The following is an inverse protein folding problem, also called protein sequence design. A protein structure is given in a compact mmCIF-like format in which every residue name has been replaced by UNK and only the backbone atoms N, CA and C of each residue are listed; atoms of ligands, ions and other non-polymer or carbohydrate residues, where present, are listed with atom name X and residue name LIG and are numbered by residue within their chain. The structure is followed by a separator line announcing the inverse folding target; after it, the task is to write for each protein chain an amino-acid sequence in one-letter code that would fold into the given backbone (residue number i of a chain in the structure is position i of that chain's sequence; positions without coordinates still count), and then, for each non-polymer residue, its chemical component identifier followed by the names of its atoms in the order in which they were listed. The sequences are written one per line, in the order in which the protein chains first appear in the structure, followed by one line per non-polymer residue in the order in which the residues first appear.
data_IF_723663570181
#
_entry.id   IF_723663570181
#
_cell.length_a   1.000
_cell.length_b   1.000
_cell.length_c   1.000
_cell.angle_alpha   90.00
_cell.angle_beta   90.00
_cell.angle_gamma   90.00
#
_symmetry.space_group_name_H-M   'P 1'
#
loop_
_entity.id
_entity.type
_entity.pdbx_description
1 polymer ?
#
# COMPACT_ATOMS: atom_id res chain seq x y z
N UNK A 1 3.22 -24.05 9.01
CA UNK A 1 3.22 -22.95 8.80
C UNK A 1 4.15 -21.92 9.91
N UNK A 2 5.14 -21.29 9.61
CA UNK A 2 5.76 -20.63 10.48
C UNK A 2 5.09 -19.34 10.41
N UNK A 3 4.61 -18.95 11.90
CA UNK A 3 3.61 -17.58 12.24
C UNK A 3 4.92 -16.44 11.23
N UNK A 4 3.79 -15.33 10.93
CA UNK A 4 4.34 -14.08 10.12
C UNK A 4 5.04 -13.22 11.62
N UNK A 5 6.65 -13.25 10.97
CA UNK A 5 7.14 -12.23 12.34
C UNK A 5 6.31 -10.63 12.53
N UNK A 6 6.12 -10.92 13.38
CA UNK A 6 5.37 -9.68 14.07
C UNK A 6 5.77 -8.68 15.51
N UNK A 7 6.09 -7.56 15.37
CA UNK A 7 6.25 -6.56 16.36
C UNK A 7 5.16 -5.93 17.20
N UNK A 8 4.98 -5.88 18.08
CA UNK A 8 4.44 -5.44 18.82
C UNK A 8 4.52 -4.10 20.09
N UNK A 9 4.03 -2.92 19.44
CA UNK A 9 3.91 -1.88 20.52
C UNK A 9 3.01 -1.51 21.46
N UNK A 10 2.79 -1.77 22.72
CA UNK A 10 1.52 -1.59 23.41
C UNK A 10 1.78 -0.47 24.72
N UNK A 11 0.63 -0.02 24.13
CA UNK A 11 0.78 1.44 24.91
C UNK A 11 -0.90 1.12 26.22
N UNK A 12 -1.04 2.33 26.95
CA UNK A 12 -2.11 2.06 28.02
C UNK A 12 -3.11 2.16 27.41
N UNK A 13 -3.36 2.79 26.23
CA UNK A 13 -4.15 2.61 25.39
C UNK A 13 -4.70 1.42 24.40
N UNK A 14 -5.59 1.24 24.49
CA UNK A 14 -6.16 -0.20 23.95
C UNK A 14 -7.04 -0.62 22.56
N UNK A 15 -6.95 0.39 21.35
CA UNK A 15 -7.17 0.70 20.58
C UNK A 15 -6.47 -0.23 19.43
N UNK A 16 -6.88 -1.49 18.77
CA UNK A 16 -5.94 -2.32 18.28
C UNK A 16 -5.89 -1.42 17.19
N UNK A 17 -4.15 -1.18 16.52
CA UNK A 17 -3.94 -0.96 15.34
C UNK A 17 -3.10 -2.04 14.56
N UNK A 18 -3.18 -1.78 13.18
CA UNK A 18 -2.23 -3.09 12.41
C UNK A 18 -1.39 -1.73 11.52
N UNK A 19 0.35 -1.85 12.13
CA UNK A 19 0.43 -0.49 11.09
C UNK A 19 1.50 -2.01 9.48
N UNK A 20 0.58 -1.51 8.34
CA UNK A 20 1.57 -2.17 7.39
C UNK A 20 2.53 -1.35 6.47
N UNK A 21 3.67 -2.23 6.82
CA UNK A 21 5.08 -1.27 6.01
C UNK A 21 4.61 -1.07 4.52
N UNK A 22 5.25 -0.17 3.54
CA UNK A 22 5.88 0.26 2.25
C UNK A 22 7.14 -0.27 1.76
N UNK A 23 7.30 -0.66 0.26
CA UNK A 23 8.57 -1.38 0.14
C UNK A 23 10.00 -0.79 1.14
N UNK A 24 10.31 -2.22 1.98
CA UNK A 24 11.57 -1.74 2.72
C UNK A 24 12.76 -2.90 3.13
N UNK A 25 13.36 -3.08 2.78
CA UNK A 25 14.45 -4.17 2.54
C UNK A 25 14.45 -4.79 4.36
N UNK A 26 14.00 -4.04 5.26
CA UNK A 26 14.08 -4.38 6.44
C UNK A 26 12.79 -4.07 7.57
N UNK A 27 11.65 -4.38 6.47
CA UNK A 27 10.45 -4.45 7.01
C UNK A 27 9.78 -3.55 7.62
N UNK A 28 9.51 -4.66 8.80
CA UNK A 28 9.62 -4.25 10.37
C UNK A 28 10.40 -3.94 10.67
N UNK A 29 11.32 -3.80 10.60
CA UNK A 29 12.83 -3.24 11.41
C UNK A 29 13.46 -2.14 10.97
N UNK A 30 12.46 -1.62 9.79
CA UNK A 30 12.90 -0.74 9.33
C UNK A 30 12.84 1.08 10.12
N UNK A 31 13.80 1.49 10.61
CA UNK A 31 13.46 2.35 11.93
C UNK A 31 12.52 3.46 11.43
N UNK A 32 12.27 3.86 10.19
CA UNK A 32 11.11 4.83 10.14
C UNK A 32 9.90 4.38 10.42
N UNK A 33 9.80 2.60 10.27
CA UNK A 33 8.17 1.93 10.70
C UNK A 33 8.69 2.19 12.02
N UNK A 34 9.51 1.69 12.72
CA UNK A 34 9.53 1.34 14.45
C UNK A 34 9.24 2.94 14.91
N UNK A 35 9.69 4.02 14.38
CA UNK A 35 9.98 5.52 14.95
C UNK A 35 8.06 5.67 14.75
N UNK A 36 7.09 5.04 14.10
CA UNK A 36 5.58 5.15 13.88
C UNK A 36 5.15 4.63 14.21
N UNK A 37 5.46 3.08 14.67
CA UNK A 37 4.57 2.57 15.65
C UNK A 37 4.74 2.84 17.07
N UNK A 38 6.28 3.37 17.65
CA UNK A 38 6.16 4.19 19.06
C UNK A 38 5.60 5.19 19.01
N UNK A 39 5.34 6.28 18.12
CA UNK A 39 4.48 7.45 17.56
C UNK A 39 3.36 7.35 18.32
N UNK A 40 2.44 5.96 17.76
CA UNK A 40 1.63 5.80 16.81
C UNK A 40 0.94 4.96 18.60
N UNK A 41 1.78 4.28 19.78
CA UNK A 41 1.66 3.55 20.46
C UNK A 41 1.30 4.53 21.74
N UNK A 42 2.25 5.75 21.38
CA UNK A 42 2.25 7.16 22.61
C UNK A 42 0.98 7.55 22.17
N UNK A 43 0.82 7.80 20.92
CA UNK A 43 -0.85 8.16 20.71
C UNK A 43 -2.23 7.36 21.63
N UNK A 44 -1.55 5.99 22.05
CA UNK A 44 -2.95 5.62 22.63
C UNK A 44 -2.91 4.55 21.96
N UNK A 45 -2.38 3.71 20.59
CA UNK A 45 -3.20 2.19 20.02
C UNK A 45 -1.82 1.58 20.58
N UNK A 46 -2.61 0.29 20.19
CA UNK A 46 -2.09 -1.18 20.67
C UNK A 46 -1.34 -1.62 19.34
N UNK A 47 -0.26 -1.42 18.67
CA UNK A 47 0.24 -1.55 17.56
C UNK A 47 1.19 -2.64 17.12
N UNK A 48 0.60 -3.68 15.98
CA UNK A 48 1.15 -4.40 15.28
C UNK A 48 1.11 -4.28 13.98
N UNK A 49 3.03 -4.66 14.10
CA UNK A 49 3.59 -4.78 12.24
C UNK A 49 4.00 -5.98 12.05
N UNK A 50 3.28 -6.38 11.14
CA UNK A 50 3.99 -7.58 10.47
C UNK A 50 4.36 -7.35 9.60
N UNK A 51 5.99 -8.17 9.52
CA UNK A 51 6.78 -8.47 8.13
C UNK A 51 6.15 -9.09 6.75
N UNK A 52 6.28 -8.23 5.85
CA UNK A 52 5.92 -8.71 4.53
C UNK A 52 6.69 -9.04 3.47
N UNK A 53 7.06 -10.52 3.58
CA UNK A 53 8.14 -10.86 2.69
C UNK A 53 8.49 -10.20 1.47
N UNK A 54 7.35 -10.06 0.45
CA UNK A 54 7.49 -9.77 -1.11
C UNK A 54 8.15 -7.96 -0.58
N UNK A 55 7.48 -7.69 0.15
CA UNK A 55 7.88 -5.81 -0.28
C UNK A 55 9.22 -5.95 0.34
N UNK A 56 10.20 -7.23 1.05
CA UNK A 56 10.93 -6.93 1.46
C UNK A 56 12.11 -6.82 0.90
N UNK A 57 11.11 -7.28 -0.52
CA UNK A 57 12.36 -7.54 -1.52
C UNK A 57 12.25 -6.96 -2.80
N UNK A 58 11.05 -5.79 -2.44
CA UNK A 58 10.84 -4.98 -4.14
C UNK A 58 9.40 -5.88 -5.05
N UNK A 59 9.12 -6.81 -4.24
CA UNK A 59 7.81 -7.73 -4.78
C UNK A 59 6.25 -7.23 -4.51
N UNK A 60 5.53 -7.98 -5.22
CA UNK A 60 4.06 -8.06 -5.40
C UNK A 60 3.66 -9.31 -5.09
N UNK A 61 3.24 -9.97 -4.41
CA UNK A 61 2.86 -11.32 -3.80
C UNK A 61 1.99 -11.44 -3.51
N UNK A 62 0.90 -12.17 -4.28
CA UNK A 62 -0.24 -12.61 -3.60
C UNK A 62 -0.38 -13.56 -2.32
N UNK A 63 0.76 -13.75 -1.90
CA UNK A 63 0.98 -14.68 -0.71
C UNK A 63 0.92 -13.24 0.57
N UNK A 64 1.59 -12.27 0.37
CA UNK A 64 1.45 -11.30 0.94
C UNK A 64 0.84 -10.38 1.89
N UNK A 65 -0.10 -11.15 1.51
CA UNK A 65 -1.80 -11.27 2.31
C UNK A 65 -2.07 -11.36 3.41
N UNK A 66 -0.96 -12.85 3.12
CA UNK A 66 -1.38 -13.65 4.59
C UNK A 66 -0.89 -13.34 6.11
N UNK A 67 0.47 -12.71 6.06
CA UNK A 67 0.89 -12.12 7.08
C UNK A 67 -0.19 -10.44 7.81
N UNK A 68 -0.65 -10.41 6.81
CA UNK A 68 -1.83 -9.10 7.38
C UNK A 68 -3.27 -9.95 7.80
N UNK A 69 -3.79 -10.76 7.36
CA UNK A 69 -4.63 -11.21 7.50
C UNK A 69 -4.46 -12.32 8.86
N UNK A 70 -2.93 -12.68 9.08
CA UNK A 70 -2.89 -13.77 10.56
C UNK A 70 -2.63 -12.76 11.40
N UNK A 71 -2.01 -11.73 11.51
CA UNK A 71 -1.95 -10.50 12.53
C UNK A 71 -3.55 -9.96 13.01
N UNK A 72 -4.69 -9.71 11.76
CA UNK A 72 -5.58 -9.17 12.26
C UNK A 72 -6.70 -10.50 13.29
N UNK A 73 -6.47 -12.05 12.52
CA UNK A 73 -7.31 -12.49 13.68
C UNK A 73 -6.56 -12.81 14.85
N UNK A 74 -5.36 -12.71 15.03
CA UNK A 74 -4.54 -12.28 16.24
C UNK A 74 -5.11 -11.43 17.19
N UNK A 75 -5.49 -10.55 16.84
CA UNK A 75 -6.33 -8.89 17.35
C UNK A 75 -7.54 -9.25 18.37
N UNK A 76 -7.44 -8.48 19.20
CA UNK A 76 -8.99 -7.71 19.38
C UNK A 76 -9.73 -7.25 18.02
N UNK A 77 -10.77 -7.52 18.15
CA UNK A 77 -11.70 -6.66 17.06
C UNK A 77 -12.68 -5.72 18.10
N UNK A 78 -13.41 -4.43 17.40
CA UNK A 78 -12.50 -4.26 15.94
C UNK A 78 -11.12 -3.23 15.82
N UNK A 79 -10.51 -3.66 14.66
CA UNK A 79 -8.86 -3.48 14.76
C UNK A 79 -9.06 -2.42 13.66
N UNK A 80 -8.51 -1.42 13.84
CA UNK A 80 -7.62 -0.14 12.39
C UNK A 80 -6.51 -0.40 11.54
N UNK A 81 -6.86 -0.09 10.79
CA UNK A 81 -5.35 -0.34 9.82
C UNK A 81 -4.85 1.03 9.13
N UNK A 82 -3.08 0.85 9.31
CA UNK A 82 -2.44 1.94 8.73
C UNK A 82 -1.51 1.35 7.45
N UNK A 83 -1.84 1.55 6.45
CA UNK A 83 -0.63 1.09 5.38
C UNK A 83 -0.58 2.10 4.69
N UNK A 84 1.15 2.11 4.18
CA UNK A 84 1.94 2.93 3.89
C UNK A 84 2.09 2.39 1.89
N UNK A 85 2.06 3.46 1.11
CA UNK A 85 2.67 3.10 0.03
C UNK A 85 2.25 1.81 -0.82
N UNK A 86 2.94 0.77 -1.32
CA UNK A 86 2.57 -0.59 -1.81
C UNK A 86 2.07 -1.45 -1.00
N UNK A 87 2.68 -1.25 0.62
CA UNK A 87 1.34 -2.31 1.70
C UNK A 87 0.49 -1.89 1.51
N UNK A 88 -0.07 -0.83 1.08
CA UNK A 88 -1.78 -0.72 0.56
C UNK A 88 -2.50 -1.86 0.18
N UNK A 89 -1.78 -2.35 -1.07
CA UNK A 89 -2.29 -3.54 -1.64
C UNK A 89 -2.54 -4.65 -0.79
N UNK A 90 -1.51 -5.38 0.16
CA UNK A 90 -2.09 -6.59 1.19
C UNK A 90 -2.99 -5.73 2.15
N UNK A 91 -2.80 -4.48 2.34
CA UNK A 91 -3.71 -4.36 3.66
C UNK A 91 -5.35 -3.98 3.21
N UNK A 92 -5.84 -3.32 1.86
CA UNK A 92 -6.74 -3.58 1.01
C UNK A 92 -6.92 -4.79 1.29
N UNK A 93 -6.47 -5.62 0.10
CA UNK A 93 -6.70 -7.52 0.33
C UNK A 93 -7.13 -7.89 1.36
N UNK A 94 -6.57 -7.78 2.34
CA UNK A 94 -6.64 -8.61 3.76
C UNK A 94 -8.00 -7.54 4.28
N UNK A 95 -7.97 -6.75 3.78
CA UNK A 95 -9.23 -6.02 4.32
C UNK A 95 -10.66 -6.16 3.90
N UNK A 96 -10.75 -7.05 2.93
CA UNK A 96 -11.69 -8.08 2.02
C UNK A 96 -11.80 -9.44 2.36
N UNK A 97 -10.47 -9.66 3.28
CA UNK A 97 -10.59 -10.96 3.22
C UNK A 97 -11.82 -11.49 4.22
N UNK A 98 -12.64 -12.74 3.49
CA UNK A 98 -13.96 -13.12 4.16
C UNK A 98 -13.51 -13.35 5.41
N UNK A 99 -12.16 -14.24 6.08
CA UNK A 99 -11.60 -14.53 7.68
C UNK A 99 -11.56 -13.26 8.08
N UNK A 100 -11.29 -12.22 8.00
CA UNK A 100 -10.80 -10.92 9.11
C UNK A 100 -11.72 -9.64 8.65
N UNK A 101 -12.36 -9.87 7.69
CA UNK A 101 -12.88 -8.42 7.21
C UNK A 101 -13.43 -7.47 8.06
N UNK A 102 -14.44 -8.77 8.54
CA UNK A 102 -15.66 -7.91 9.50
C UNK A 102 -14.99 -7.52 11.09
N UNK A 103 -13.81 -7.68 11.24
CA UNK A 103 -13.01 -7.18 12.05
C UNK A 103 -11.85 -5.81 12.11
N UNK A 104 -11.87 -5.59 11.05
CA UNK A 104 -11.47 -4.22 10.60
C UNK A 104 -12.34 -2.97 10.63
N UNK A 105 -12.37 -2.17 11.19
CA UNK A 105 -13.10 -0.63 11.68
C UNK A 105 -13.06 0.04 10.77
N UNK A 106 -11.65 0.65 9.99
CA UNK A 106 -11.16 1.51 9.77
C UNK A 106 -9.72 1.01 8.45
N UNK A 107 -9.86 1.34 7.89
CA UNK A 107 -8.25 1.48 6.57
C UNK A 107 -8.12 3.05 6.07
N UNK A 108 -6.34 3.49 6.92
CA UNK A 108 -5.91 4.59 6.36
C UNK A 108 -4.94 4.15 5.37
N UNK A 109 -4.90 4.86 4.15
CA UNK A 109 -4.13 4.41 2.92
C UNK A 109 -3.61 6.07 2.52
N UNK A 110 -2.05 5.08 2.34
CA UNK A 110 -1.02 6.22 2.62
C UNK A 110 -0.03 6.30 1.70
N UNK A 111 -0.69 7.39 0.26
CA UNK A 111 0.12 7.13 -0.84
C UNK A 111 0.10 5.49 -1.31
N UNK A 112 -1.46 4.46 -1.46
CA UNK A 112 -1.51 3.09 -1.82
C UNK A 112 -2.15 3.22 -3.04
N UNK A 113 -2.40 2.16 -3.94
CA UNK A 113 -2.55 1.76 -5.40
C UNK A 113 -3.70 0.96 -5.18
N UNK A 114 -4.68 0.99 -6.49
CA UNK A 114 -5.81 0.06 -6.77
C UNK A 114 -5.10 -0.86 -7.77
N UNK A 115 -4.59 -0.81 -8.37
CA UNK A 115 -4.62 -1.58 -9.85
C UNK A 115 -3.13 -1.72 -10.28
N UNK A 116 -2.97 -2.84 -9.95
CA UNK A 116 -1.39 -3.58 -10.03
C UNK A 116 -0.94 -3.59 -11.29
N UNK A 117 -2.00 -3.20 -12.67
CA UNK A 117 -1.29 -3.05 -13.81
C UNK A 117 -0.80 -1.94 -14.49
N UNK A 118 -1.70 -1.03 -13.93
CA UNK A 118 -1.83 0.62 -13.81
C UNK A 118 -0.26 1.02 -12.88
N UNK A 119 0.10 0.92 -11.33
CA UNK A 119 1.19 0.70 -11.25
C UNK A 119 2.31 0.48 -12.02
N UNK A 120 2.36 -1.09 -12.77
CA UNK A 120 3.50 -1.46 -13.11
C UNK A 120 3.59 -0.52 -14.46
N UNK A 121 2.54 -0.10 -15.37
CA UNK A 121 2.67 0.75 -16.64
C UNK A 121 3.54 1.68 -16.27
N UNK A 122 3.12 2.39 -14.74
CA UNK A 122 3.96 3.58 -14.28
C UNK A 122 5.06 3.50 -13.87
N UNK A 123 5.48 2.47 -13.32
CA UNK A 123 6.90 2.36 -13.17
C UNK A 123 7.51 2.04 -14.18
N UNK A 124 7.09 1.81 -15.52
CA UNK A 124 7.94 1.38 -16.68
C UNK A 124 8.15 2.31 -17.58
N UNK A 125 7.27 3.11 -17.70
CA UNK A 125 6.53 4.04 -18.59
C UNK A 125 6.95 5.16 -18.13
N UNK A 126 6.62 5.42 -16.60
CA UNK A 126 6.23 7.06 -16.24
C UNK A 126 5.07 7.30 -16.10
N UNK A 127 4.09 6.82 -17.24
CA UNK A 127 2.62 7.75 -17.67
C UNK A 127 1.88 6.73 -16.36
N UNK A 128 0.84 8.08 -15.73
CA UNK A 128 -0.24 7.52 -15.41
C UNK A 128 -1.63 8.73 -15.67
N UNK A 129 -2.87 7.64 -15.39
CA UNK A 129 -3.93 8.28 -15.40
C UNK A 129 -4.80 7.63 -15.38
N UNK A 130 -6.06 8.49 -14.90
CA UNK A 130 -7.54 8.04 -14.35
C UNK A 130 -8.30 9.53 -14.75
N UNK A 131 -9.59 9.13 -15.42
CA UNK A 131 -10.66 9.83 -15.84
C UNK A 131 -9.89 10.69 -16.99
N UNK A 132 -10.29 12.26 -16.58
CA UNK A 132 -9.84 13.20 -17.46
C UNK A 132 -8.41 13.61 -16.78
N UNK A 133 -7.56 13.20 -15.69
CA UNK A 133 -6.02 12.81 -15.39
C UNK A 133 -5.49 12.62 -15.75
N UNK A 134 -4.16 13.26 -16.66
CA UNK A 134 -3.21 12.49 -16.97
C UNK A 134 -1.36 13.09 -16.62
N UNK A 135 -0.83 12.20 -16.95
CA UNK A 135 0.28 12.66 -15.97
C UNK A 135 1.92 12.09 -16.36
N UNK A 136 2.69 12.59 -16.43
CA UNK A 136 4.39 11.72 -16.12
C UNK A 136 5.09 11.75 -15.68
N UNK A 137 5.44 10.60 -15.15
CA UNK A 137 7.30 11.28 -14.01
C UNK A 137 8.21 10.61 -15.13
N UNK A 138 9.43 11.44 -14.53
CA UNK A 138 10.78 10.38 -15.55
C UNK A 138 11.08 9.61 -14.27
N UNK A 139 10.92 7.88 -14.42
CA UNK A 139 11.97 7.34 -13.54
C UNK A 139 13.51 7.69 -13.56
N UNK A 140 13.92 7.31 -12.69
CA UNK A 140 15.52 7.06 -12.81
C UNK A 140 15.91 5.62 -13.49
N UNK A 141 16.67 4.90 -14.46
CA UNK A 141 16.37 4.09 -15.12
C UNK A 141 16.67 2.87 -14.12
N UNK A 142 17.75 3.41 -13.24
CA UNK A 142 18.44 2.31 -11.95
C UNK A 142 17.23 1.88 -10.99
N UNK A 143 16.29 2.39 -10.68
CA UNK A 143 14.92 2.20 -9.96
C UNK A 143 13.79 0.85 -10.93
N UNK A 144 14.32 1.55 -12.36
CA UNK A 144 13.07 0.87 -13.13
C UNK A 144 13.81 -0.70 -13.66
N UNK A 145 15.03 -0.50 -13.49
CA UNK A 145 16.17 -2.45 -13.58
C UNK A 145 15.52 -3.03 -12.74
N UNK A 146 16.07 -2.16 -11.09
CA UNK A 146 15.88 -2.73 -10.04
C UNK A 146 14.42 -3.62 -9.61
N UNK A 147 13.21 -2.95 -10.27
CA UNK A 147 11.91 -3.29 -10.06
C UNK A 147 11.67 -4.46 -11.17
N UNK A 148 12.42 -4.36 -12.49
CA UNK A 148 12.41 -5.62 -13.37
C UNK A 148 12.81 -6.78 -12.16
N UNK A 149 14.43 -6.80 -12.04
CA UNK A 149 15.11 -7.43 -11.63
C UNK A 149 14.63 -8.37 -10.34
N UNK A 150 13.93 -7.47 -9.16
CA UNK A 150 13.44 -7.85 -8.41
C UNK A 150 11.83 -8.87 -8.43
N UNK A 151 11.69 -8.93 -9.75
CA UNK A 151 10.26 -9.63 -10.54
C UNK A 151 10.55 -10.36 -11.28
N UNK A 152 11.72 -10.58 -12.20
CA UNK A 152 11.76 -11.33 -12.82
C UNK A 152 11.42 -12.87 -13.11
N UNK A 153 11.41 -13.17 -11.70
CA UNK A 153 11.14 -15.04 -12.06
C UNK A 153 8.88 -15.26 -11.68
N UNK A 154 8.86 -13.88 -12.33
CA UNK A 154 6.99 -13.89 -12.36
C UNK A 154 6.82 -14.00 -14.00
N UNK A 155 7.93 -13.28 -14.63
CA UNK A 155 7.73 -13.24 -16.19
C UNK A 155 8.69 -14.50 -16.92
N UNK A 156 7.68 -14.84 -17.78
CA UNK A 156 8.28 -16.09 -18.64
C UNK A 156 9.90 -15.63 -19.25
N UNK A 157 11.13 -15.67 -19.78
CA UNK A 157 12.04 -15.45 -20.40
C UNK A 157 11.29 -14.29 -21.53
N UNK A 158 10.64 -14.84 -22.41
CA UNK A 158 9.93 -13.80 -23.70
C UNK A 158 9.91 -12.62 -22.70
N UNK A 159 8.93 -12.32 -21.67
CA UNK A 159 8.31 -11.24 -20.81
C UNK A 159 9.39 -10.40 -20.48
N UNK A 160 10.76 -11.29 -20.29
CA UNK A 160 11.87 -10.25 -19.64
C UNK A 160 12.79 -9.31 -20.43
N UNK A 161 12.72 -10.08 -21.21
CA UNK A 161 13.30 -9.82 -22.34
C UNK A 161 12.45 -7.90 -23.18
N UNK A 162 11.41 -8.13 -23.28
CA UNK A 162 10.31 -7.06 -23.21
C UNK A 162 10.27 -6.23 -22.24
N UNK A 163 10.37 -5.86 -20.77
CA UNK A 163 10.43 -5.13 -20.14
C UNK A 163 12.28 -4.29 -19.84
N UNK A 164 12.82 -4.80 -20.42
CA UNK A 164 14.14 -3.82 -20.91
C UNK A 164 13.99 -2.87 -22.14
N UNK A 165 13.37 -3.09 -22.69
CA UNK A 165 12.44 -1.92 -23.14
C UNK A 165 11.01 -1.57 -23.13
N UNK A 166 10.64 0.30 -22.16
CA UNK A 166 9.79 0.33 -21.79
C UNK A 166 9.06 0.34 -22.50
N UNK A 167 8.55 0.98 -24.23
CA UNK A 167 7.58 1.11 -25.04
C UNK A 167 7.03 -0.38 -25.24
N UNK A 168 7.82 -1.52 -25.31
CA UNK A 168 7.36 -2.82 -25.52
C UNK A 168 6.82 -3.61 -24.38
N UNK A 169 7.09 -2.76 -23.09
CA UNK A 169 6.69 -3.29 -21.89
C UNK A 169 5.22 -3.15 -21.91
N UNK A 170 5.02 -1.88 -21.89
CA UNK A 170 3.69 -1.27 -21.97
C UNK A 170 2.58 -1.69 -23.04
N UNK A 171 3.41 -2.00 -24.28
CA UNK A 171 2.49 -2.55 -25.29
C UNK A 171 1.70 -4.11 -24.62
N UNK A 172 3.06 -4.80 -24.17
CA UNK A 172 2.61 -6.15 -23.65
C UNK A 172 1.71 -6.29 -22.46
N UNK A 173 1.89 -5.05 -21.62
CA UNK A 173 1.30 -4.78 -20.33
C UNK A 173 -0.21 -4.87 -20.56
N UNK A 174 -0.58 -3.79 -22.14
CA UNK A 174 -2.03 -3.67 -22.80
C UNK A 174 -2.74 -5.22 -23.09
N UNK A 175 -2.08 -6.19 -23.62
CA UNK A 175 -2.13 -7.30 -23.47
C UNK A 175 -1.72 -8.32 -23.10
N UNK A 176 -1.81 -8.52 -21.64
CA UNK A 176 -0.90 -9.94 -21.22
C UNK A 176 -1.40 -11.16 -21.16
N UNK A 177 -0.77 -12.20 -21.40
CA UNK A 177 -0.62 -13.70 -21.05
C UNK A 177 -1.94 -13.50 -20.26
N UNK A 178 -2.59 -14.63 -20.29
CA UNK A 178 -3.53 -14.89 -19.38
C UNK A 178 -3.38 -15.23 -17.92
N UNK A 179 -1.90 -16.17 -17.49
CA UNK A 179 -1.42 -15.76 -16.52
C UNK A 179 -0.95 -14.42 -15.73
N UNK A 180 -0.34 -13.89 -16.18
CA UNK A 180 -0.27 -12.58 -15.69
C UNK A 180 -0.76 -11.63 -15.43
N UNK A 181 -2.36 -11.54 -16.32
CA UNK A 181 -3.63 -10.86 -16.32
C UNK A 181 -4.32 -11.24 -14.96
N UNK A 182 -4.17 -12.52 -14.80
CA UNK A 182 -4.70 -13.49 -13.71
C UNK A 182 -4.01 -12.75 -11.96
N UNK A 183 -2.53 -13.11 -12.48
CA UNK A 183 -1.60 -12.96 -11.11
C UNK A 183 -1.94 -10.94 -10.97
N UNK A 184 -2.10 -10.14 -11.93
CA UNK A 184 -2.22 -8.74 -11.53
C UNK A 184 -3.55 -8.34 -11.09
N UNK A 185 -4.62 -9.38 -11.46
CA UNK A 185 -5.80 -9.60 -11.36
C UNK A 185 -6.09 -9.28 -9.40
N UNK A 186 -5.29 -10.56 -8.75
CA UNK A 186 -5.08 -10.97 -7.57
C UNK A 186 -4.50 -9.63 -6.75
N UNK A 187 -3.67 -8.95 -7.35
CA UNK A 187 -2.83 -7.63 -6.55
C UNK A 187 -3.80 -6.77 -6.60
N UNK A 188 -4.89 -6.97 -7.48
CA UNK A 188 -5.40 -5.31 -7.51
C UNK A 188 -6.39 -5.06 -6.24
N UNK A 189 -6.31 -4.30 -5.55
CA UNK A 189 -7.37 -4.10 -4.73
C UNK A 189 -8.73 -3.15 -5.52
N UNK A 190 -8.31 -2.62 -6.05
CA UNK A 190 -9.87 -1.67 -6.86
C UNK A 190 -10.82 -2.85 -6.73
N UNK A 191 -10.51 -4.81 -7.51
CA UNK A 191 -11.35 -5.42 -7.63
C UNK A 191 -12.11 -6.37 -6.42
N UNK A 192 -11.52 -5.95 -5.28
CA UNK A 192 -12.42 -6.40 -4.02
C UNK A 192 -12.62 -5.07 -2.78
N UNK A 193 -12.82 -4.02 -3.31
CA UNK A 193 -12.33 -2.59 -2.55
C UNK A 193 -14.15 -2.65 -1.98
N UNK A 194 -15.06 -3.14 -2.71
CA UNK A 194 -16.87 -2.59 -2.70
C UNK A 194 -16.81 -4.17 -1.44
N UNK A 195 -16.02 -5.04 -1.46
CA UNK A 195 -16.39 -5.82 -0.13
C UNK A 195 -15.86 -5.57 1.22
N UNK A 196 -15.06 -4.42 1.23
CA UNK A 196 -14.80 -4.07 2.90
C UNK A 196 -15.68 -3.39 3.15
N UNK A 197 -15.99 -3.86 4.38
CA UNK A 197 -16.87 -2.98 5.19
C UNK A 197 -16.42 -2.07 5.75
N UNK A 198 -15.23 -2.01 6.41
CA UNK A 198 -14.56 -0.90 6.82
C UNK A 198 -14.65 0.64 6.16
N UNK A 199 -14.45 1.55 6.95
CA UNK A 199 -13.93 2.68 5.93
C UNK A 199 -12.74 3.07 5.68
N UNK A 200 -12.88 3.44 4.43
CA UNK A 200 -11.23 3.72 3.83
C UNK A 200 -11.30 5.41 3.85
N UNK A 201 -10.10 5.78 4.29
CA UNK A 201 -9.33 6.66 4.03
C UNK A 201 -8.14 6.94 3.31
N UNK A 202 -8.50 7.91 2.62
CA UNK A 202 -6.77 7.50 1.29
C UNK A 202 -6.29 9.02 1.57
N UNK A 203 -5.03 9.09 1.78
CA UNK A 203 -4.88 10.02 1.36
C UNK A 203 -3.39 10.25 0.61
N UNK A 204 -3.44 10.99 -0.27
CA UNK A 204 -2.11 11.03 -1.31
C UNK A 204 -1.33 12.50 -1.73
N UNK A 205 -0.15 12.30 -1.85
CA UNK A 205 0.20 13.27 -2.42
C UNK A 205 0.49 13.60 -4.17
N UNK A 206 -0.02 14.82 -4.45
CA UNK A 206 -0.54 15.13 -6.06
C UNK A 206 1.41 14.64 -6.68
N UNK A 207 1.71 15.31 -6.35
CA UNK A 207 3.31 14.98 -6.53
C UNK A 207 3.79 13.88 -6.21
N UNK A 208 3.42 12.85 -5.79
CA UNK A 208 4.14 11.49 -5.62
C UNK A 208 5.09 10.45 -6.68
N UNK A 209 5.85 10.77 -6.52
CA UNK A 209 6.94 9.65 -7.64
C UNK A 209 6.57 8.38 -8.13
N UNK A 210 6.27 7.95 -6.72
CA UNK A 210 6.21 6.05 -6.56
C UNK A 210 5.20 5.51 -6.97
N UNK A 211 3.63 6.30 -6.20
CA UNK A 211 2.51 5.86 -7.04
C UNK A 211 1.93 6.89 -7.24
N UNK A 212 0.97 6.87 -8.50
CA UNK A 212 0.53 7.94 -8.88
C UNK A 212 -0.92 8.32 -8.21
N UNK A 213 -1.16 9.43 -7.71
CA UNK A 213 -2.33 9.68 -7.01
C UNK A 213 -3.74 9.08 -7.75
N UNK A 214 -3.69 9.17 -8.74
CA UNK A 214 -4.68 8.39 -9.92
C UNK A 214 -5.28 7.19 -9.05
N UNK A 215 -4.31 6.44 -8.78
CA UNK A 215 -4.78 5.25 -7.99
C UNK A 215 -5.69 5.35 -6.71
N UNK A 216 -5.31 6.37 -5.89
CA UNK A 216 -6.27 6.46 -5.00
C UNK A 216 -8.03 7.63 -5.57
N UNK A 217 -7.97 8.03 -6.70
CA UNK A 217 -8.99 8.25 -7.29
C UNK A 217 -9.80 6.89 -7.97
N UNK A 218 -9.17 6.00 -8.02
CA UNK A 218 -9.87 4.66 -8.74
C UNK A 218 -10.12 3.83 -7.58
N UNK A 219 -9.57 4.14 -6.63
CA UNK A 219 -10.20 3.25 -5.32
C UNK A 219 -11.54 4.30 -4.73
N UNK A 220 -11.46 5.82 -4.80
CA UNK A 220 -12.35 6.31 -4.35
C UNK A 220 -13.42 6.36 -5.00
N UNK A 221 -13.01 6.19 -6.61
CA UNK A 221 -14.28 6.01 -7.76
C UNK A 221 -15.10 4.79 -7.46
N UNK A 222 -14.32 3.73 -6.91
CA UNK A 222 -14.87 2.21 -7.10
C UNK A 222 -15.96 2.31 -5.49
N UNK A 223 -15.51 2.82 -4.79
CA UNK A 223 -16.59 3.08 -3.40
C UNK A 223 -16.83 3.95 -2.98
N UNK A 224 -17.37 4.85 -3.36
CA UNK A 224 -17.92 6.43 -3.05
C UNK A 224 -18.12 6.75 -1.48
N UNK A 225 -19.37 6.15 -1.31
CA UNK A 225 -20.22 6.15 0.41
C UNK A 225 -19.21 5.62 1.41
N UNK A 226 -18.02 5.04 1.46
CA UNK A 226 -17.96 5.19 2.50
C UNK A 226 -16.10 5.07 2.36
N UNK A 227 -15.50 5.72 1.91
CA UNK A 227 -14.44 6.33 1.00
C UNK A 227 -14.50 8.03 1.45
N UNK A 228 -12.86 8.50 1.90
CA UNK A 228 -12.67 9.40 2.50
C UNK A 228 -11.39 9.90 1.70
N UNK A 229 -11.57 10.37 0.50
CA UNK A 229 -10.19 11.00 -0.19
C UNK A 229 -9.51 12.18 0.09
N UNK A 230 -8.47 12.43 0.66
CA UNK A 230 -7.67 13.89 0.97
C UNK A 230 -6.09 13.79 0.01
N UNK A 231 -6.25 14.65 -0.83
CA UNK A 231 -4.74 14.70 -1.63
C UNK A 231 -4.33 15.61 -0.94
N UNK A 232 -3.15 15.63 -0.84
CA UNK A 232 -2.40 16.70 -0.50
C UNK A 232 -0.85 17.51 -1.51
N UNK A 233 -0.92 18.46 -1.48
CA UNK A 233 0.09 19.27 -2.37
C UNK A 233 1.67 19.21 -1.55
N UNK A 234 2.00 19.16 -0.30
CA UNK A 234 2.56 19.28 0.19
C UNK A 234 3.77 17.92 0.41
N UNK A 235 3.08 16.57 0.29
CA UNK A 235 4.05 15.57 0.58
C UNK A 235 4.28 14.94 -0.56
N UNK A 236 5.76 15.25 -1.16
CA UNK A 236 6.21 14.27 -1.86
C UNK A 236 6.21 12.94 -1.33
N UNK A 237 6.46 12.24 -2.15
CA UNK A 237 7.00 10.51 -1.43
C UNK A 237 7.32 10.37 -0.44
N UNK A 238 6.87 9.20 0.68
CA UNK A 238 6.89 9.26 2.26
C UNK A 238 8.30 9.27 2.16
N UNK A 239 9.28 9.18 1.28
CA UNK A 239 10.59 8.78 1.62
C UNK A 239 11.55 10.11 1.02
N UNK A 240 10.66 10.97 0.01
CA UNK A 240 11.65 12.06 0.27
C UNK A 240 11.81 13.21 0.85
N UNK A 241 11.16 13.37 2.25
CA UNK A 241 11.76 14.61 3.28
C UNK A 241 12.87 14.13 4.00
N UNK A 242 14.01 14.86 3.25
CA UNK A 242 15.09 15.00 4.11
C UNK A 242 14.93 16.21 4.84
N UNK A 243 14.90 15.89 6.53
CA UNK A 243 14.57 16.69 7.84
C UNK A 243 13.74 17.28 8.11
N UNK A 244 12.72 16.40 9.04
CA UNK A 244 11.72 16.99 9.47
C UNK A 244 9.85 16.77 9.19
N UNK A 245 10.14 16.92 7.97
CA UNK A 245 8.45 17.02 7.29
C UNK A 245 7.71 15.68 7.32
N UNK A 246 8.30 14.37 7.78
CA UNK A 246 8.00 13.10 7.50
C UNK A 246 7.29 13.23 9.57
N UNK A 247 8.16 14.18 10.85
CA UNK A 247 7.61 13.81 11.76
C UNK A 247 6.15 14.79 11.75
N UNK A 248 5.77 15.74 11.07
CA UNK A 248 4.85 16.91 10.97
C UNK A 248 3.58 15.87 10.07
N UNK A 249 4.32 14.91 9.24
CA UNK A 249 3.23 14.28 8.22
C UNK A 249 2.63 13.03 9.27
N UNK A 250 3.36 12.50 10.25
CA UNK A 250 2.78 11.43 11.51
C UNK A 250 2.28 11.67 12.53
N UNK A 251 2.40 13.10 12.68
CA UNK A 251 2.02 13.87 13.89
C UNK A 251 0.71 14.12 13.27
N UNK A 252 0.42 14.80 12.05
CA UNK A 252 -1.00 14.98 11.43
C UNK A 252 -1.69 13.31 11.33
N UNK A 253 -0.79 13.08 10.62
CA UNK A 253 -1.70 11.23 10.57
C UNK A 253 -2.51 10.75 11.74
N UNK A 254 -1.75 11.25 13.29
CA UNK A 254 -2.06 10.49 14.26
C UNK A 254 -3.16 11.49 14.77
N UNK A 255 -2.93 12.96 14.52
CA UNK A 255 -4.43 14.20 14.31
C UNK A 255 -5.38 13.70 13.66
N UNK A 256 -4.93 12.90 12.55
CA UNK A 256 -6.40 12.08 11.37
C UNK A 256 -7.03 10.97 11.51
N UNK A 257 -6.18 10.18 12.18
CA UNK A 257 -6.64 9.01 12.95
C UNK A 257 -7.70 9.54 14.15
N UNK A 258 -7.25 10.53 15.31
CA UNK A 258 -8.02 10.56 16.01
C UNK A 258 -9.12 11.33 15.51
N UNK A 259 -9.15 11.88 14.52
CA UNK A 259 -10.39 12.74 14.30
C UNK A 259 -11.25 11.09 13.67
N UNK A 260 -11.10 10.45 12.72
CA UNK A 260 -11.58 9.15 11.72
C UNK A 260 -12.24 8.19 13.65
N UNK A 261 -11.76 8.71 14.70
CA UNK A 261 -12.12 7.77 15.79
C UNK A 261 -13.05 8.46 16.46
N UNK A 262 -12.76 10.37 16.63
CA UNK A 262 -13.39 10.99 17.35
C UNK A 262 -15.02 11.46 16.72
N UNK A 263 -15.40 11.03 15.47
CA UNK A 263 -16.41 11.16 14.53
C UNK A 263 -17.69 10.02 14.83
N UNK A 264 -17.16 9.06 15.95
CA UNK A 264 -18.36 8.51 16.14
C UNK A 264 -19.85 8.54 16.87
#
# INVERSE_FOLDING_TARGET
MAGAAVDRWVSAGRVPLVLVHGYSPEGKDEPRVQHAAELLARAGFDVAVPTIPGLTRGRLRPEDVEPVVATLAARAAPTAMIAVSVGSGPALLAAADPRVRDRVSVVLSLGGYASAPEVLRFFLTGDYGWGNVRGHVTHPPEVVRAFVEANADLLDPAARDVLGDPARAAAALAHPPPAVAELLARLSPERVVRQIPARLVLVHGVDDPAVPYTESLRLAAARPERTKLVLVHLLGHVEGARGGTWLAAVRELGALVLVVYGLQ
#
